data_IF_976561310351
#
_entry.id   IF_976561310351
#
_cell.length_a   1.000
_cell.length_b   1.000
_cell.length_c   1.000
_cell.angle_alpha   90.00
_cell.angle_beta   90.00
_cell.angle_gamma   90.00
#
_symmetry.space_group_name_H-M   'P 1'
#
loop_
_entity.id
_entity.type
_entity.pdbx_description
1 polymer ?
#
# COMPACT_ATOMS: atom_id res chain seq x y z
N UNK A 1 76.39 -8.69 -47.08
CA UNK A 1 75.59 -9.50 -46.99
C UNK A 1 74.58 -9.39 -44.86
N UNK A 2 75.21 -8.87 -44.41
CA UNK A 2 74.81 -8.30 -42.83
C UNK A 2 73.02 -7.44 -43.17
N UNK A 3 73.80 -6.06 -43.79
CA UNK A 3 72.61 -5.16 -44.12
C UNK A 3 71.10 -5.70 -44.78
N UNK A 4 70.54 -6.49 -45.50
CA UNK A 4 69.99 -7.45 -45.75
C UNK A 4 69.34 -8.18 -45.16
N UNK A 5 69.86 -9.04 -44.26
CA UNK A 5 69.50 -9.45 -42.87
C UNK A 5 68.31 -8.71 -42.00
N UNK A 6 69.67 -7.50 -41.46
CA UNK A 6 68.81 -6.85 -40.85
C UNK A 6 67.67 -6.59 -41.28
N UNK A 7 67.29 -5.75 -42.64
CA UNK A 7 66.14 -5.13 -43.35
C UNK A 7 64.68 -6.11 -43.13
N UNK A 8 65.39 -7.90 -43.82
CA UNK A 8 64.03 -8.65 -43.23
C UNK A 8 63.97 -8.35 -41.97
N UNK A 9 64.70 -8.41 -41.00
CA UNK A 9 63.87 -8.34 -39.53
C UNK A 9 62.95 -7.45 -39.45
N UNK A 10 63.69 -6.36 -39.71
CA UNK A 10 62.75 -4.67 -39.47
C UNK A 10 61.60 -5.00 -40.40
N UNK A 11 61.34 -5.43 -41.75
CA UNK A 11 59.94 -6.55 -42.15
C UNK A 11 59.20 -6.71 -41.58
N UNK A 12 59.58 -7.59 -41.28
CA UNK A 12 59.06 -8.96 -40.27
C UNK A 12 58.17 -8.21 -38.95
N UNK A 13 59.20 -7.59 -38.33
CA UNK A 13 58.54 -6.85 -37.20
C UNK A 13 57.78 -5.57 -37.43
N UNK A 14 57.85 -5.03 -38.52
CA UNK A 14 57.01 -4.10 -39.18
C UNK A 14 55.47 -4.80 -39.44
N UNK A 15 55.73 -5.83 -39.67
CA UNK A 15 53.87 -6.78 -40.19
C UNK A 15 53.57 -7.46 -38.90
N UNK A 16 53.88 -8.08 -38.09
CA UNK A 16 53.88 -7.98 -36.21
C UNK A 16 52.93 -6.85 -36.07
N UNK A 17 53.60 -6.07 -36.21
CA UNK A 17 53.06 -4.40 -35.76
C UNK A 17 51.84 -4.23 -36.15
N UNK A 18 51.47 -4.20 -37.46
CA UNK A 18 50.47 -3.78 -38.24
C UNK A 18 49.27 -4.55 -37.77
N UNK A 19 49.74 -5.84 -37.64
CA UNK A 19 48.87 -7.00 -37.45
C UNK A 19 48.11 -6.74 -35.57
N UNK A 20 49.46 -6.93 -35.04
CA UNK A 20 48.66 -6.32 -33.60
C UNK A 20 47.97 -4.88 -33.46
N UNK A 21 48.41 -4.19 -34.19
CA UNK A 21 47.18 -2.83 -34.40
C UNK A 21 46.09 -2.75 -34.51
N UNK A 22 45.96 -3.91 -35.51
CA UNK A 22 44.39 -4.27 -36.46
C UNK A 22 43.73 -4.84 -35.02
N UNK A 23 43.96 -6.01 -34.66
CA UNK A 23 43.65 -6.85 -33.47
C UNK A 23 43.13 -5.78 -32.26
N UNK A 24 44.27 -5.11 -32.04
CA UNK A 24 43.72 -3.93 -30.77
C UNK A 24 42.89 -3.31 -31.23
N UNK A 25 42.97 -2.77 -32.02
CA UNK A 25 41.56 -1.78 -32.77
C UNK A 25 40.36 -2.73 -32.93
N UNK A 26 40.68 -3.52 -33.27
CA UNK A 26 39.08 -4.67 -33.26
C UNK A 26 38.66 -4.65 -31.39
N UNK A 27 39.79 -4.87 -30.60
CA UNK A 27 39.55 -5.11 -29.05
C UNK A 27 38.63 -4.19 -28.64
N UNK A 28 39.18 -2.81 -28.65
CA UNK A 28 39.11 -1.66 -28.21
C UNK A 28 37.42 -1.32 -29.07
N UNK A 29 37.03 -1.36 -30.04
CA UNK A 29 35.24 -1.57 -30.41
C UNK A 29 34.71 -2.54 -29.89
N UNK A 30 35.06 -3.95 -29.35
CA UNK A 30 34.34 -4.55 -28.52
C UNK A 30 34.43 -4.28 -27.53
N UNK A 31 35.25 -3.75 -26.67
CA UNK A 31 34.92 -3.18 -25.58
C UNK A 31 33.71 -2.23 -25.32
N UNK A 32 33.54 -1.24 -26.43
CA UNK A 32 32.68 -0.09 -26.54
C UNK A 32 31.32 -0.45 -26.46
N UNK A 33 30.89 -1.93 -27.50
CA UNK A 33 30.04 -2.94 -27.60
C UNK A 33 29.90 -3.54 -26.37
N UNK A 34 30.78 -4.15 -25.68
CA UNK A 34 30.19 -4.68 -24.52
C UNK A 34 29.90 -3.46 -23.07
N UNK A 35 30.73 -2.42 -23.14
CA UNK A 35 30.17 -1.66 -21.91
C UNK A 35 28.62 -1.21 -22.75
N UNK A 36 28.05 -0.50 -23.22
CA UNK A 36 26.61 -0.36 -24.21
C UNK A 36 25.67 -1.63 -24.20
N UNK A 37 25.68 -2.58 -24.13
CA UNK A 37 24.91 -3.43 -23.95
C UNK A 37 24.93 -4.09 -22.20
N UNK A 38 26.33 -3.74 -21.70
CA UNK A 38 26.21 -3.92 -19.77
C UNK A 38 25.46 -3.01 -19.48
N UNK A 39 25.78 -1.88 -19.66
CA UNK A 39 24.66 -0.51 -19.30
C UNK A 39 23.12 -0.91 -19.52
N UNK A 40 22.75 -1.48 -20.93
CA UNK A 40 21.37 -1.65 -20.53
C UNK A 40 21.19 -2.60 -20.61
N UNK A 41 21.53 -3.82 -19.72
CA UNK A 41 21.19 -4.56 -19.25
C UNK A 41 21.13 -4.17 -17.36
N UNK A 42 21.98 -3.09 -17.25
CA UNK A 42 21.79 -3.31 -15.55
C UNK A 42 20.81 -1.58 -15.38
N UNK A 43 20.32 -1.32 -16.32
CA UNK A 43 18.82 -0.64 -16.70
C UNK A 43 17.60 -1.53 -16.69
N UNK A 44 17.73 -2.34 -17.30
CA UNK A 44 16.50 -3.65 -17.20
C UNK A 44 16.44 -4.07 -15.88
N UNK A 45 17.10 -4.68 -15.29
CA UNK A 45 17.67 -5.11 -14.07
C UNK A 45 16.76 -3.71 -12.27
N UNK A 46 17.46 -2.46 -12.94
CA UNK A 46 16.79 -1.81 -12.22
C UNK A 46 15.02 -0.99 -12.46
N UNK A 47 15.05 -1.47 -13.91
CA UNK A 47 13.97 -1.38 -13.45
C UNK A 47 12.91 -2.21 -13.45
N UNK A 48 13.22 -3.83 -13.29
CA UNK A 48 12.64 -4.69 -12.75
C UNK A 48 12.44 -4.51 -11.20
N UNK A 49 13.11 -4.14 -10.55
CA UNK A 49 13.41 -3.78 -9.19
C UNK A 49 12.13 -2.46 -9.05
N UNK A 50 12.44 -1.40 -9.51
CA UNK A 50 11.60 -0.09 -9.80
C UNK A 50 10.02 -0.58 -9.71
N UNK A 51 9.46 -1.56 -10.61
CA UNK A 51 8.67 -2.26 -11.03
C UNK A 51 7.73 -2.87 -9.46
N UNK A 52 8.26 -3.86 -9.38
CA UNK A 52 8.71 -4.66 -7.79
C UNK A 52 8.20 -3.34 -6.67
N UNK A 53 8.81 -2.32 -6.54
CA UNK A 53 8.88 -1.75 -5.43
C UNK A 53 7.26 -0.96 -6.05
N UNK A 54 6.83 -0.67 -6.51
CA UNK A 54 5.85 -0.23 -6.84
C UNK A 54 4.86 -0.87 -7.32
N UNK A 55 4.94 -2.11 -7.46
CA UNK A 55 3.48 -2.89 -6.83
C UNK A 55 3.42 -3.48 -5.44
N UNK A 56 4.61 -3.47 -4.69
CA UNK A 56 4.48 -3.79 -3.29
C UNK A 56 3.59 -2.46 -2.59
N UNK A 57 4.04 -1.14 -2.86
CA UNK A 57 3.52 -0.15 -2.28
C UNK A 57 2.03 0.25 -2.58
N UNK A 58 1.64 -0.77 -3.97
CA UNK A 58 -0.13 -0.22 -4.51
C UNK A 58 -0.43 -1.30 -4.06
N UNK A 59 -0.31 -2.87 -3.67
CA UNK A 59 -0.68 -3.23 -2.88
C UNK A 59 -1.50 -3.28 -1.62
N UNK A 60 -0.23 -2.57 -0.95
CA UNK A 60 -0.48 -2.20 0.31
C UNK A 60 -1.34 -1.04 0.82
N UNK A 61 -1.22 0.19 -0.28
CA UNK A 61 -2.21 1.28 0.15
C UNK A 61 -3.52 0.58 -0.42
N UNK A 62 -3.67 -0.39 -1.21
CA UNK A 62 -4.97 -0.73 -1.88
C UNK A 62 -5.54 -1.38 -0.12
N UNK A 63 -4.90 -2.33 0.60
CA UNK A 63 -5.17 -3.16 1.75
C UNK A 63 -5.80 -2.11 2.65
N UNK A 64 -4.82 -0.63 3.02
CA UNK A 64 -5.26 0.43 3.68
C UNK A 64 -6.58 0.77 3.17
N UNK A 65 -7.08 1.35 2.35
CA UNK A 65 -8.14 1.38 1.80
C UNK A 65 -9.14 0.72 1.77
N UNK A 66 -8.81 -0.60 1.90
CA UNK A 66 -10.07 -1.63 2.21
C UNK A 66 -9.94 -1.74 3.43
N UNK A 67 -9.38 -1.58 4.53
CA UNK A 67 -9.13 -1.59 6.26
C UNK A 67 -10.85 -0.04 6.64
N UNK A 68 -9.61 1.08 5.96
CA UNK A 68 -10.08 2.12 5.94
C UNK A 68 -12.24 2.40 5.31
N UNK A 69 -12.32 1.44 4.23
CA UNK A 69 -13.81 1.26 3.76
C UNK A 69 -14.09 0.39 4.57
N UNK A 70 -14.02 -0.61 5.34
CA UNK A 70 -14.74 -1.65 6.22
C UNK A 70 -14.90 -0.67 7.43
N UNK A 71 -13.84 -0.39 7.91
CA UNK A 71 -14.43 0.36 9.37
C UNK A 71 -14.97 1.85 9.16
N UNK A 72 -15.22 2.46 8.32
CA UNK A 72 -16.09 3.53 7.90
C UNK A 72 -17.28 2.99 7.33
N UNK A 73 -17.96 2.07 6.74
CA UNK A 73 -18.84 1.60 6.64
C UNK A 73 -19.52 1.29 8.28
N UNK A 74 -18.53 0.48 8.92
CA UNK A 74 -18.80 -0.30 10.00
C UNK A 74 -19.69 1.01 11.26
N UNK A 75 -18.97 2.04 11.08
CA UNK A 75 -19.04 3.13 12.14
C UNK A 75 -20.55 4.20 11.73
N UNK A 76 -20.51 4.15 10.06
CA UNK A 76 -21.65 4.53 9.62
C UNK A 76 -23.34 3.82 9.98
N UNK A 77 -22.80 2.52 9.71
CA UNK A 77 -24.17 1.73 10.44
C UNK A 77 -24.30 1.84 12.02
N UNK A 78 -23.59 2.01 12.91
CA UNK A 78 -23.70 2.04 14.33
C UNK A 78 -24.25 3.70 14.55
N UNK A 79 -23.66 4.82 13.56
CA UNK A 79 -24.18 5.94 13.94
C UNK A 79 -25.42 6.09 13.30
N UNK A 80 -26.15 5.23 12.33
CA UNK A 80 -27.86 5.38 11.34
C UNK A 80 -28.60 4.33 13.00
N UNK A 81 -28.03 3.50 13.54
CA UNK A 81 -28.41 2.82 14.54
C UNK A 81 -28.88 3.52 15.41
N UNK A 82 -27.86 4.22 16.29
CA UNK A 82 -27.89 5.71 17.21
C UNK A 82 -28.56 6.62 17.06
N UNK A 83 -28.92 7.19 15.74
CA UNK A 83 -29.70 8.16 15.08
C UNK A 83 -31.29 8.00 15.26
N UNK A 84 -31.41 6.53 15.21
CA UNK A 84 -33.03 5.90 14.66
C UNK A 84 -33.42 5.84 16.80
N UNK A 85 -32.16 5.15 17.10
CA UNK A 85 -32.18 4.63 18.74
C UNK A 85 -32.69 5.87 19.77
N UNK A 86 -32.06 7.48 19.31
CA UNK A 86 -32.15 8.71 19.27
C UNK A 86 -33.41 9.39 19.19
N UNK A 87 -34.37 8.99 17.66
CA UNK A 87 -35.30 9.34 17.41
C UNK A 87 -36.61 8.62 17.94
N UNK A 88 -36.37 7.53 18.47
CA UNK A 88 -37.28 6.45 19.05
C UNK A 88 -37.83 7.39 20.49
N UNK A 89 -36.48 7.10 21.19
CA UNK A 89 -36.48 7.98 22.53
C UNK A 89 -37.34 9.20 22.62
N UNK A 90 -36.68 10.10 22.05
CA UNK A 90 -36.90 11.46 21.85
C UNK A 90 -38.90 11.79 21.79
N UNK A 91 -39.38 10.60 20.88
CA UNK A 91 -40.31 10.51 20.44
C UNK A 91 -41.14 9.98 21.67
N UNK A 92 -41.03 9.16 22.10
CA UNK A 92 -41.14 8.79 23.85
C UNK A 92 -41.49 9.67 25.02
N UNK A 93 -40.65 10.31 24.87
CA UNK A 93 -40.08 11.01 25.71
C UNK A 93 -41.49 12.34 25.46
N UNK A 94 -40.85 12.78 24.16
CA UNK A 94 -42.59 13.80 23.62
C UNK A 94 -43.89 13.23 24.30
N UNK A 95 -44.09 11.92 23.82
CA UNK A 95 -45.38 11.38 24.03
C UNK A 95 -45.78 11.63 25.50
N UNK A 96 -44.56 11.12 26.26
CA UNK A 96 -45.28 11.06 28.04
C UNK A 96 -45.48 12.47 28.34
N UNK A 97 -44.47 13.36 27.79
CA UNK A 97 -44.75 14.81 28.32
C UNK A 97 -45.95 15.52 27.72
N UNK A 98 -46.42 15.33 26.94
CA UNK A 98 -47.76 15.81 26.16
C UNK A 98 -48.69 15.14 27.39
N UNK A 99 -48.67 13.85 27.57
CA UNK A 99 -49.75 12.94 27.96
C UNK A 99 -50.02 13.37 29.86
N UNK A 100 -48.62 13.69 30.46
CA UNK A 100 -48.58 14.55 31.55
C UNK A 100 -49.14 15.71 31.88
N UNK A 101 -49.00 16.53 30.74
CA UNK A 101 -49.95 17.84 30.94
C UNK A 101 -51.39 18.09 30.03
N UNK A 102 -51.75 16.92 30.07
CA UNK A 102 -53.72 16.25 29.81
C UNK A 102 -54.53 16.65 30.93
N UNK A 103 -55.97 17.13 30.98
CA UNK A 103 -56.57 17.04 32.44
C UNK A 103 -56.46 15.93 33.52
N UNK A 104 -56.82 16.41 34.60
CA UNK A 104 -56.54 15.26 35.84
C UNK A 104 -57.86 13.89 35.24
N UNK A 105 -58.33 13.80 34.84
CA UNK A 105 -59.44 12.66 34.43
C UNK A 105 -58.62 11.89 33.26
N UNK A 106 -58.57 12.07 32.51
CA UNK A 106 -58.04 12.12 31.05
C UNK A 106 -56.27 11.19 31.27
N UNK A 107 -55.51 12.36 32.17
CA UNK A 107 -54.08 11.65 32.69
C UNK A 107 -54.54 10.67 33.53
N UNK A 108 -55.13 10.61 34.82
CA UNK A 108 -55.58 9.21 35.28
C UNK A 108 -56.12 7.76 34.45
N UNK A 109 -56.82 7.97 33.58
CA UNK A 109 -57.37 7.11 32.45
C UNK A 109 -56.13 6.14 31.99
N UNK A 110 -54.86 6.94 31.47
CA UNK A 110 -53.97 6.76 30.26
C UNK A 110 -52.66 6.79 31.94
N UNK A 111 -53.41 6.71 32.91
CA UNK A 111 -51.97 6.29 33.97
C UNK A 111 -50.98 5.38 33.67
N UNK A 112 -51.31 4.45 33.71
CA UNK A 112 -51.05 3.13 33.62
C UNK A 112 -50.31 2.65 31.95
N UNK A 113 -50.61 3.09 31.12
CA UNK A 113 -50.37 2.77 29.79
C UNK A 113 -49.17 3.63 29.33
N UNK A 114 -49.25 5.14 29.96
CA UNK A 114 -47.61 6.21 29.84
C UNK A 114 -46.91 5.24 30.50
N UNK A 115 -47.12 4.35 31.72
CA UNK A 115 -46.16 4.61 32.58
C UNK A 115 -45.08 3.55 32.53
N UNK A 116 -45.96 2.42 31.31
CA UNK A 116 -45.34 1.17 30.53
C UNK A 116 -44.54 2.09 29.45
N UNK A 117 -44.66 2.47 28.83
CA UNK A 117 -44.61 3.56 27.36
C UNK A 117 -43.46 3.93 28.43
N UNK A 118 -43.15 4.85 28.96
CA UNK A 118 -41.99 5.75 29.69
C UNK A 118 -40.76 4.17 30.73
N UNK A 119 -41.43 3.43 30.75
CA UNK A 119 -40.41 2.24 30.53
C UNK A 119 -39.54 1.96 29.71
N UNK A 120 -38.19 2.71 29.59
CA UNK A 120 -37.06 2.50 28.67
C UNK A 120 -36.58 1.05 28.71
N UNK A 121 -36.27 0.62 28.29
CA UNK A 121 -35.87 -0.70 27.54
C UNK A 121 -34.33 -0.66 26.60
N UNK A 122 -34.26 0.41 26.36
CA UNK A 122 -32.93 0.49 25.10
C UNK A 122 -31.84 0.91 26.05
N UNK A 123 -31.27 -0.13 25.56
CA UNK A 123 -29.56 -0.67 26.00
C UNK A 123 -28.59 0.34 25.60
N UNK A 124 -27.94 0.44 26.51
CA UNK A 124 -26.45 1.88 26.31
C UNK A 124 -25.93 1.36 25.04
N UNK A 125 -25.35 2.35 24.00
CA UNK A 125 -24.23 2.10 22.44
C UNK A 125 -23.36 1.52 23.36
N UNK A 126 -22.75 0.45 22.75
CA UNK A 126 -21.28 -0.32 22.74
C UNK A 126 -19.78 0.49 23.01
N UNK A 127 -19.21 0.55 23.93
CA UNK A 127 -17.87 1.35 23.81
C UNK A 127 -17.09 0.67 22.62
N UNK A 128 -16.87 2.32 21.65
CA UNK A 128 -15.79 2.16 20.64
C UNK A 128 -14.49 1.23 20.63
N UNK A 129 -14.03 0.14 20.90
CA UNK A 129 -12.66 -0.61 20.92
C UNK A 129 -12.31 -1.03 19.37
N UNK A 130 -11.36 -0.67 18.83
CA UNK A 130 -10.48 -0.87 17.63
C UNK A 130 -11.55 -0.63 16.62
N UNK A 131 -11.74 0.83 16.21
CA UNK A 131 -12.82 1.76 15.57
C UNK A 131 -12.00 1.95 14.58
N UNK A 132 -10.60 2.34 14.74
CA UNK A 132 -9.40 3.28 13.94
C UNK A 132 -8.84 2.27 13.25
N UNK A 133 -8.46 2.95 12.06
CA UNK A 133 -7.14 2.01 11.30
C UNK A 133 -5.84 1.32 12.28
N UNK A 134 -5.52 0.08 11.77
CA UNK A 134 -4.50 -0.50 12.37
C UNK A 134 -2.75 0.12 12.01
N UNK A 135 -2.76 1.45 11.74
CA UNK A 135 -1.34 2.32 11.45
C UNK A 135 -0.07 0.79 11.03
N UNK A 136 0.18 0.74 12.51
CA UNK A 136 1.14 -0.77 12.19
C UNK A 136 1.24 -1.93 11.42
N UNK A 137 0.23 -2.13 11.18
CA UNK A 137 -0.01 -3.31 9.92
C UNK A 137 0.83 -3.27 8.77
N UNK A 138 0.10 -1.46 8.55
CA UNK A 138 0.95 -1.31 7.25
C UNK A 138 2.15 -0.50 7.48
N UNK A 139 2.50 0.06 8.17
CA UNK A 139 3.77 0.76 8.42
C UNK A 139 5.07 -0.42 9.31
N UNK A 140 4.61 -1.02 9.84
CA UNK A 140 5.96 -1.53 11.10
C UNK A 140 6.14 -2.76 10.07
N UNK A 141 7.58 -2.58 10.51
CA UNK A 141 8.52 -3.98 9.38
C UNK A 141 8.69 -3.44 7.55
N UNK A 142 8.06 -2.43 7.30
CA UNK A 142 7.39 -2.81 6.11
C UNK A 142 9.19 -2.24 5.09
N UNK A 143 9.93 -1.80 5.33
CA UNK A 143 11.36 -2.17 4.67
C UNK A 143 12.31 -3.63 4.54
N UNK A 144 11.57 -4.12 6.11
CA UNK A 144 12.59 -5.92 5.94
C UNK A 144 11.08 -6.62 5.50
N UNK A 145 10.31 -6.25 5.54
CA UNK A 145 9.22 -7.39 5.07
C UNK A 145 9.29 -7.08 3.41
N UNK A 146 9.30 -5.68 2.93
CA UNK A 146 10.03 -5.72 1.39
C UNK A 146 10.74 -6.22 0.96
N UNK A 147 11.95 -6.53 1.80
CA UNK A 147 13.20 -6.59 1.38
C UNK A 147 13.55 -8.65 1.12
N UNK A 148 12.65 -9.02 2.15
CA UNK A 148 12.40 -10.00 2.41
C UNK A 148 11.88 -10.95 1.21
N UNK A 149 10.66 -10.46 0.60
CA UNK A 149 10.45 -10.57 -0.65
C UNK A 149 11.12 -9.89 -2.01
N UNK A 150 11.67 -9.95 -2.11
CA UNK A 150 12.41 -8.82 -2.98
C UNK A 150 13.56 -10.25 -3.16
N UNK A 151 14.00 -11.07 -1.77
CA UNK A 151 14.87 -12.09 -1.69
C UNK A 151 14.08 -13.04 -2.66
N UNK A 152 13.16 -13.29 -3.21
CA UNK A 152 12.17 -14.52 -3.62
C UNK A 152 12.53 -14.11 -5.17
N UNK A 153 12.87 -12.79 -5.50
CA UNK A 153 12.87 -12.75 -6.83
C UNK A 153 14.29 -12.23 -7.83
N UNK A 154 15.38 -12.48 -6.41
CA UNK A 154 16.83 -12.54 -6.83
C UNK A 154 17.00 -14.17 -6.90
N UNK A 155 17.09 -14.49 -8.36
CA UNK A 155 17.49 -15.68 -8.99
C UNK A 155 19.37 -15.45 -8.79
N UNK A 156 20.08 -16.22 -8.63
CA UNK A 156 21.06 -16.71 -8.09
C UNK A 156 21.45 -16.91 -9.38
#
# INVERSE_FOLDING_TARGET
KQLKIALKTLQEKLKILKERKLNWSQTAEHIKIQAQHTEQQIKKEFEKLHQFLRDEEAARIAALREEVEQKSQKMKKKIEKLSRDIESLSGTIRATEKEMRAEDVTFLQNHNTTLKRAQCTLQNPEELSGALIHVANHLANLKFRVWEKMQHIVQY
#
